data_IF_403999712070
#
_entry.id   IF_403999712070
#
_cell.length_a   1.000
_cell.length_b   1.000
_cell.length_c   1.000
_cell.angle_alpha   90.00
_cell.angle_beta   90.00
_cell.angle_gamma   90.00
#
_symmetry.space_group_name_H-M   'P 1'
#
loop_
_entity.id
_entity.type
_entity.pdbx_description
1 polymer ?
#
# COMPACT_ATOMS: atom_id res chain seq x y z
N UNK A 1 -1.43 8.44 15.07
CA UNK A 1 0.14 9.02 14.39
C UNK A 1 0.25 8.74 12.61
N UNK A 2 0.39 9.36 12.17
CA UNK A 2 0.83 9.05 11.04
C UNK A 2 2.71 8.94 10.76
N UNK A 3 2.92 8.18 9.32
CA UNK A 3 4.08 7.94 8.94
C UNK A 3 4.47 7.98 7.70
N UNK A 4 5.45 8.11 7.02
CA UNK A 4 5.79 8.53 5.82
C UNK A 4 6.73 7.30 5.15
N UNK A 5 6.58 6.98 3.87
CA UNK A 5 7.47 6.47 3.14
C UNK A 5 7.74 6.96 1.53
N UNK A 6 8.86 6.26 0.89
CA UNK A 6 9.03 6.59 -0.36
C UNK A 6 8.47 5.29 -1.43
N UNK A 7 7.99 5.55 -2.39
CA UNK A 7 7.19 4.75 -3.67
C UNK A 7 8.50 4.42 -4.71
N UNK A 8 8.07 3.08 -4.78
CA UNK A 8 9.28 2.77 -5.71
C UNK A 8 8.17 1.96 -6.99
N UNK A 9 8.71 2.09 -8.99
CA UNK A 9 7.77 1.27 -9.21
C UNK A 9 6.10 2.26 -9.66
N UNK A 10 6.09 1.24 -11.01
CA UNK A 10 4.79 1.84 -11.46
C UNK A 10 3.63 1.27 -11.50
N UNK A 11 3.13 0.92 -10.49
CA UNK A 11 1.94 0.55 -10.24
C UNK A 11 0.86 1.24 -10.16
N UNK A 12 0.92 2.23 -10.00
CA UNK A 12 -0.42 3.37 -9.95
C UNK A 12 -0.02 4.47 -11.05
N UNK A 13 0.63 3.64 -11.92
CA UNK A 13 1.04 4.77 -13.00
C UNK A 13 1.49 6.40 -12.74
N UNK A 14 1.05 7.22 -13.42
CA UNK A 14 1.46 8.76 -13.06
C UNK A 14 0.51 9.08 -12.04
N UNK A 15 -0.36 8.43 -11.16
CA UNK A 15 -1.31 9.08 -10.57
C UNK A 15 -0.11 9.20 -8.89
N UNK A 16 0.91 7.70 -8.78
CA UNK A 16 1.77 8.15 -7.82
C UNK A 16 2.61 7.73 -8.78
N UNK A 17 3.88 8.80 -8.96
CA UNK A 17 4.87 8.78 -9.34
C UNK A 17 6.18 7.68 -8.25
N UNK A 18 6.83 7.30 -8.70
CA UNK A 18 8.26 6.58 -8.29
C UNK A 18 9.32 7.90 -7.23
N UNK A 19 9.45 7.40 -6.73
CA UNK A 19 10.16 8.25 -5.30
C UNK A 19 9.40 9.62 -4.75
N UNK A 20 8.19 9.09 -4.73
CA UNK A 20 6.85 10.34 -4.16
C UNK A 20 6.94 9.79 -2.85
N UNK A 21 7.56 10.72 -1.79
CA UNK A 21 6.82 10.55 -0.51
C UNK A 21 5.18 10.90 -0.22
N UNK A 22 4.99 9.59 0.11
CA UNK A 22 3.41 9.48 0.56
C UNK A 22 3.55 9.27 2.38
N UNK A 23 2.62 10.27 3.08
CA UNK A 23 2.43 10.20 4.32
C UNK A 23 0.63 9.26 4.31
N UNK A 24 1.05 8.33 5.01
CA UNK A 24 -0.09 7.58 5.51
C UNK A 24 -0.78 7.40 7.46
N UNK A 25 -1.87 7.23 7.25
CA UNK A 25 -2.97 7.18 8.69
C UNK A 25 -3.39 6.17 8.96
N UNK A 26 -3.01 5.49 10.15
CA UNK A 26 -3.50 4.43 10.21
C UNK A 26 -5.02 4.52 11.34
N UNK A 27 -5.34 5.70 10.75
CA UNK A 27 -6.61 5.54 11.77
C UNK A 27 -8.08 6.25 11.57
N UNK A 28 -7.67 7.05 10.15
CA UNK A 28 -8.97 6.91 9.67
C UNK A 28 -9.99 5.89 8.48
N UNK A 29 -11.09 6.07 8.81
CA UNK A 29 -11.98 4.33 8.09
C UNK A 29 -11.59 5.20 6.43
N UNK A 30 -11.68 4.22 5.60
CA UNK A 30 -11.04 3.87 4.32
C UNK A 30 -12.09 3.67 3.41
N UNK A 31 -12.70 4.44 3.09
CA UNK A 31 -13.83 4.44 1.74
C UNK A 31 -12.70 4.17 0.24
N UNK A 32 -13.80 3.53 -0.34
CA UNK A 32 -13.60 3.19 -2.27
C UNK A 32 -13.12 4.13 -3.07
N UNK A 33 -12.01 4.30 -3.51
CA UNK A 33 -11.55 4.95 -4.55
C UNK A 33 -10.16 5.84 -3.62
N UNK A 34 -9.79 5.37 -2.72
CA UNK A 34 -8.83 5.98 -1.73
C UNK A 34 -7.69 5.33 -1.87
N UNK A 35 -6.38 6.12 -1.87
CA UNK A 35 -5.03 5.41 -1.54
C UNK A 35 -5.21 4.52 -0.11
N UNK A 36 -4.24 3.53 -0.35
CA UNK A 36 -3.61 2.77 1.09
C UNK A 36 -2.20 2.05 0.94
N UNK A 37 -1.60 2.25 1.81
CA UNK A 37 -0.32 1.28 2.06
C UNK A 37 -0.65 -0.02 2.49
N UNK A 38 -0.35 -1.15 2.20
CA UNK A 38 -0.90 -2.16 2.54
C UNK A 38 0.35 -3.53 2.63
N UNK A 39 0.72 -3.80 3.99
CA UNK A 39 1.63 -4.95 3.82
C UNK A 39 1.17 -6.12 4.25
N UNK A 40 1.52 -7.18 3.64
CA UNK A 40 1.28 -8.44 3.34
C UNK A 40 2.22 -9.19 4.36
N UNK A 41 1.77 -10.43 5.25
CA UNK A 41 2.11 -11.50 5.38
C UNK A 41 2.86 -12.68 4.64
N UNK A 42 4.25 -13.00 4.84
CA UNK A 42 4.98 -13.53 4.08
C UNK A 42 4.23 -15.39 3.93
N UNK A 43 3.01 -14.97 4.63
CA UNK A 43 1.75 -16.58 5.12
C UNK A 43 1.20 -16.68 3.73
N UNK A 44 0.62 -17.75 3.72
CA UNK A 44 -0.56 -17.89 2.76
C UNK A 44 -0.77 -17.88 1.53
N UNK A 45 -1.71 -17.51 0.59
CA UNK A 45 -1.40 -17.65 -1.12
C UNK A 45 -0.60 -16.62 -1.40
N UNK A 46 -0.95 -15.42 -0.83
CA UNK A 46 -0.14 -13.96 -1.20
C UNK A 46 1.92 -13.89 -0.87
N UNK A 47 2.18 -15.31 -0.21
CA UNK A 47 3.64 -15.33 0.23
C UNK A 47 4.74 -15.33 -1.02
N UNK A 48 3.94 -15.67 -2.24
CA UNK A 48 5.02 -15.60 -3.22
C UNK A 48 5.44 -13.90 -3.84
N UNK A 49 4.30 -12.87 -3.77
CA UNK A 49 4.44 -11.49 -3.61
C UNK A 49 4.70 -10.92 -2.44
N UNK A 50 4.98 -11.20 -1.27
CA UNK A 50 5.43 -10.74 -0.15
C UNK A 50 6.65 -10.99 0.14
N UNK A 51 7.08 -12.29 -0.62
CA UNK A 51 8.59 -12.07 -0.61
C UNK A 51 9.54 -11.67 -1.95
N UNK A 52 8.61 -11.71 -3.15
CA UNK A 52 9.03 -10.78 -3.93
C UNK A 52 9.09 -9.22 -3.46
N UNK A 53 8.63 -8.17 -2.49
CA UNK A 53 8.35 -7.36 -2.29
C UNK A 53 10.28 -7.38 -1.24
N UNK A 54 9.92 -8.20 -0.24
CA UNK A 54 11.11 -8.36 0.66
C UNK A 54 12.57 -8.66 0.14
N UNK A 55 12.21 -9.44 -0.78
CA UNK A 55 13.78 -9.95 -1.75
C UNK A 55 13.85 -8.23 -2.24
N UNK A 56 13.58 -7.38 -2.78
CA UNK A 56 13.53 -6.32 -3.09
C UNK A 56 13.85 -4.64 -2.28
N UNK A 57 13.79 -5.22 -0.82
CA UNK A 57 13.77 -4.59 0.29
C UNK A 57 12.44 -3.59 0.03
N UNK A 58 11.38 -3.74 -0.40
CA UNK A 58 10.40 -3.28 -0.22
C UNK A 58 9.32 -3.77 0.95
N UNK A 59 8.87 -3.02 1.43
CA UNK A 59 8.03 -2.70 2.69
C UNK A 59 6.57 -3.53 2.43
N UNK A 60 5.91 -3.15 1.53
CA UNK A 60 4.66 -3.03 1.01
C UNK A 60 4.71 -2.33 -0.15
N UNK A 61 3.07 -2.04 -0.68
CA UNK A 61 2.65 -2.08 -1.95
C UNK A 61 1.68 -0.53 -1.53
N UNK A 62 1.37 0.23 -2.62
CA UNK A 62 0.31 0.99 -2.66
C UNK A 62 -0.99 0.66 -3.93
N UNK A 63 -2.01 0.88 -3.43
CA UNK A 63 -3.10 0.46 -3.91
C UNK A 63 -4.13 1.15 -3.99
N UNK A 64 -4.99 1.45 -4.61
CA UNK A 64 -6.18 1.85 -4.11
C UNK A 64 -7.41 1.09 -3.71
N UNK A 65 -8.14 1.68 -2.17
CA UNK A 65 -9.25 0.69 -2.16
C UNK A 65 -10.02 0.55 -2.74
N UNK A 66 -10.42 -0.61 -3.33
CA UNK A 66 -12.36 -0.61 -4.16
C UNK A 66 -13.02 -1.49 -3.21
N UNK A 67 -12.71 -1.56 -2.01
CA UNK A 67 -13.92 -2.00 -1.14
C UNK A 67 -14.09 -3.06 -0.55
N UNK A 68 -15.11 -4.13 0.21
CA UNK A 68 -15.18 -5.37 0.78
C UNK A 68 -15.78 -6.45 0.25
N UNK A 69 -14.94 -7.42 0.26
CA UNK A 69 -16.43 -8.49 -0.45
C UNK A 69 -16.10 -9.77 0.40
N UNK A 70 -16.56 -10.75 0.55
CA UNK A 70 -16.57 -11.84 0.95
C UNK A 70 -16.72 -13.01 0.34
N UNK A 71 -15.23 -13.66 0.54
CA UNK A 71 -14.96 -15.36 -0.15
C UNK A 71 -15.70 -16.08 -0.18
N UNK A 72 -15.92 -17.03 -0.94
CA UNK A 72 -16.79 -18.27 -0.60
C UNK A 72 -16.84 -19.51 0.15
N UNK A 73 -15.72 -18.93 1.42
CA UNK A 73 -16.22 -19.22 2.95
C UNK A 73 -16.24 -18.47 3.59
N UNK A 74 -17.10 -17.06 3.37
CA UNK A 74 -17.53 -16.66 4.31
C UNK A 74 -16.58 -15.89 4.85
N UNK A 75 -15.23 -15.91 4.58
CA UNK A 75 -14.24 -14.70 4.67
C UNK A 75 -14.42 -13.49 3.93
N UNK A 76 -13.97 -12.01 5.08
CA UNK A 76 -13.66 -11.14 4.31
C UNK A 76 -12.41 -10.80 3.69
N UNK A 77 -13.03 -10.12 2.72
CA UNK A 77 -11.38 -9.84 1.18
C UNK A 77 -11.57 -8.26 1.76
N UNK A 78 -10.57 -7.62 0.88
CA UNK A 78 -10.14 -6.65 0.39
C UNK A 78 -10.15 -6.53 -0.54
N UNK A 79 -11.12 -5.82 -1.49
CA UNK A 79 -10.36 -5.22 -3.40
C UNK A 79 -9.61 -4.50 -3.53
N UNK A 80 -8.59 -4.66 -4.28
CA UNK A 80 -7.20 -3.63 -4.04
C UNK A 80 -6.91 -3.36 -5.49
N UNK A 81 -6.96 -2.35 -6.21
CA UNK A 81 -6.77 -1.87 -7.69
C UNK A 81 -5.54 -1.18 -7.72
N UNK A 82 -4.91 -1.82 -8.82
CA UNK A 82 -3.84 -1.62 -9.45
C UNK A 82 -4.01 -0.65 -10.81
N UNK A 83 -3.35 0.55 -10.86
CA UNK A 83 -3.60 1.39 -12.37
C UNK A 83 -2.97 0.93 -13.49
N UNK A 84 -1.74 0.19 -13.07
CA UNK A 84 -0.91 -0.01 -14.38
C UNK A 84 0.00 -1.32 -14.45
N UNK A 85 -0.17 -2.22 -15.04
CA UNK A 85 -1.52 -2.49 -15.78
C UNK A 85 -2.64 -2.54 -14.69
N UNK A 86 -3.81 -2.21 -15.39
CA UNK A 86 -5.42 -2.28 -14.68
C UNK A 86 -5.65 -3.18 -13.83
N UNK A 87 -5.32 -3.98 -12.77
CA UNK A 87 -5.54 -5.47 -11.91
C UNK A 87 -6.28 -5.09 -10.63
N UNK A 88 -7.40 -6.10 -10.81
CA UNK A 88 -7.84 -6.05 -8.92
C UNK A 88 -7.10 -7.25 -8.41
N UNK A 89 -6.74 -6.87 -7.50
CA UNK A 89 -6.44 -8.06 -6.25
C UNK A 89 -6.90 -8.17 -5.28
N UNK A 90 -7.92 -9.21 -4.76
CA UNK A 90 -8.80 -9.62 -3.37
C UNK A 90 -7.67 -10.36 -2.67
N UNK A 91 -7.40 -9.29 -1.31
CA UNK A 91 -6.90 -9.97 -0.12
C UNK A 91 -7.67 -10.38 0.93
N UNK A 92 -7.50 -11.78 1.55
CA UNK A 92 -8.59 -11.89 2.77
C UNK A 92 -7.33 -11.07 3.98
N UNK A 93 -8.32 -10.90 4.57
CA UNK A 93 -7.73 -9.87 5.71
C UNK A 93 -6.57 -10.58 6.50
N UNK A 94 -6.96 -12.23 7.14
CA UNK A 94 -5.95 -12.76 7.34
C UNK A 94 -4.76 -12.32 6.89
N UNK A 95 -4.50 -12.23 6.16
CA UNK A 95 -2.90 -12.20 5.14
C UNK A 95 -2.16 -11.31 4.74
N UNK A 96 -3.58 -10.04 5.63
CA UNK A 96 -2.55 -8.62 5.72
C UNK A 96 -2.09 -7.92 6.83
N UNK A 97 -0.67 -8.14 7.23
CA UNK A 97 -0.16 -7.23 8.46
C UNK A 97 -0.58 -5.47 8.56
N UNK A 98 -0.85 -4.95 7.81
CA UNK A 98 -1.27 -3.86 7.62
C UNK A 98 -1.84 -3.35 6.68
N UNK A 99 -2.90 -2.53 6.57
CA UNK A 99 -3.70 -1.49 5.48
C UNK A 99 -4.02 -0.28 6.22
N UNK A 100 -3.38 0.78 5.52
CA UNK A 100 -3.53 2.46 6.15
C UNK A 100 -3.89 3.22 4.97
N UNK A 101 -4.99 4.22 5.02
CA UNK A 101 -5.09 5.38 4.74
C UNK A 101 -3.79 6.17 4.02
N UNK A 102 -3.64 6.63 2.57
CA UNK A 102 -2.79 7.29 2.38
C UNK A 102 -3.39 9.21 2.55
N UNK A 103 -3.36 10.05 3.33
CA UNK A 103 -3.84 11.13 3.39
C UNK A 103 -2.96 12.35 2.93
N UNK A 104 -1.92 12.12 2.47
CA UNK A 104 -0.92 12.95 1.98
C UNK A 104 0.47 12.34 1.17
N UNK A 105 0.44 13.35 0.09
CA UNK A 105 1.81 13.33 -0.83
C UNK A 105 3.19 14.16 -0.68
N UNK A 106 3.88 14.64 -0.57
CA UNK A 106 5.35 15.25 -1.13
C UNK A 106 5.34 15.46 -2.16
N UNK A 107 5.20 16.50 -2.31
CA UNK A 107 5.99 17.30 -4.21
C UNK A 107 7.23 16.62 -4.17
N UNK A 108 7.58 16.50 -5.12
CA UNK A 108 9.45 16.38 -5.10
C UNK A 108 9.70 17.02 -6.69
N UNK A 109 11.04 17.62 -6.10
CA UNK A 109 11.14 18.53 -7.57
C UNK A 109 10.92 18.31 -8.77
N UNK A 110 10.83 16.79 -8.79
CA UNK A 110 11.15 15.69 -10.01
C UNK A 110 9.28 15.36 -10.56
N UNK A 111 8.45 15.99 -9.77
CA UNK A 111 6.80 15.72 -9.73
C UNK A 111 6.29 15.84 -11.25
N UNK A 112 6.61 16.05 -12.35
CA UNK A 112 6.34 16.42 -13.75
C UNK A 112 4.80 16.72 -13.78
N UNK A 113 4.04 17.04 -14.38
CA UNK A 113 2.83 17.23 -14.37
C UNK A 113 2.40 16.17 -15.82
N UNK A 114 1.44 15.20 -15.28
CA UNK A 114 1.12 14.27 -16.55
C UNK A 114 0.93 14.89 -17.75
N UNK A 115 1.29 14.64 -18.79
CA UNK A 115 0.81 14.51 -19.83
C UNK A 115 -0.61 14.45 -20.29
N UNK A 116 -1.18 14.77 -21.26
CA UNK A 116 -3.00 14.23 -21.50
C UNK A 116 -3.20 12.97 -21.88
N UNK A 117 -2.04 12.08 -22.72
CA UNK A 117 -1.74 10.30 -22.54
C UNK A 117 -2.11 9.73 -21.26
N UNK A 118 -1.48 10.66 -20.33
CA UNK A 118 -1.28 9.81 -18.76
C UNK A 118 -2.61 10.02 -18.12
N UNK A 119 -3.06 11.22 -18.25
CA UNK A 119 -4.47 11.43 -17.58
C UNK A 119 -5.57 10.76 -18.44
N UNK A 120 -5.16 10.44 -19.63
CA UNK A 120 -6.46 9.68 -20.53
C UNK A 120 -6.48 8.24 -19.81
N UNK A 121 -5.15 7.92 -19.87
CA UNK A 121 -4.67 6.26 -19.99
C UNK A 121 -5.22 6.03 -18.13
N UNK A 122 -4.83 6.87 -17.29
CA UNK A 122 -5.70 7.04 -15.51
C UNK A 122 -7.44 6.75 -15.61
N UNK A 123 -7.76 7.77 -16.10
CA UNK A 123 -9.49 7.89 -16.54
C UNK A 123 -9.79 6.63 -17.27
N UNK A 124 -9.06 5.94 -18.22
CA UNK A 124 -9.56 4.55 -18.61
C UNK A 124 -9.48 3.44 -17.44
N UNK A 125 -7.65 3.59 -16.64
CA UNK A 125 -8.01 2.60 -15.66
C UNK A 125 -9.12 2.86 -14.56
N UNK A 126 -9.53 3.70 -14.03
CA UNK A 126 -10.36 4.15 -13.50
C UNK A 126 -11.52 3.50 -13.39
N UNK A 127 -11.97 4.20 -15.05
CA UNK A 127 -13.57 3.26 -15.58
C UNK A 127 -13.15 1.77 -15.49
N UNK A 128 -12.42 1.15 -15.76
CA UNK A 128 -11.91 -0.24 -15.75
C UNK A 128 -12.00 -1.23 -14.17
N UNK A 129 -12.16 -0.20 -13.04
CA UNK A 129 -12.05 -0.47 -11.91
C UNK A 129 -13.82 -0.01 -11.32
N UNK A 130 -14.37 0.82 -11.84
CA UNK A 130 -15.06 1.27 -11.29
C UNK A 130 -16.50 -0.20 -11.25
N UNK A 131 -16.74 -1.23 -11.77
CA UNK A 131 -17.33 -2.54 -11.53
C UNK A 131 -17.05 -3.04 -10.11
N UNK A 132 -15.99 -2.81 -9.48
CA UNK A 132 -15.28 -3.71 -8.41
C UNK A 132 -15.62 -2.73 -7.19
N UNK A 133 -15.86 -1.27 -7.29
CA UNK A 133 -15.68 -0.99 -5.98
C UNK A 133 -17.25 -1.52 -5.58
N UNK A 134 -17.10 -1.74 -4.04
CA UNK A 134 -18.18 -2.42 -3.13
C UNK A 134 -18.11 -2.93 -2.19
N UNK A 135 -19.25 -2.61 -1.49
CA UNK A 135 -18.80 -3.18 -0.13
C UNK A 135 -18.44 -2.58 0.43
N UNK A 136 -18.06 -0.60 0.55
CA UNK A 136 -18.14 -0.06 1.37
C UNK A 136 -17.24 0.29 2.01
N UNK A 137 -17.26 1.28 3.11
CA UNK A 137 -15.69 1.62 3.90
C UNK A 137 -15.23 0.83 4.89
N UNK A 138 -13.91 0.46 5.28
CA UNK A 138 -13.42 -0.03 6.34
C UNK A 138 -12.37 0.53 7.30
N UNK A 139 -12.69 0.07 8.30
CA UNK A 139 -11.78 0.31 9.58
C UNK A 139 -10.02 0.26 9.08
N UNK A 140 -9.10 0.82 9.27
CA UNK A 140 -7.65 0.34 8.75
C UNK A 140 -7.15 -1.11 9.64
N UNK A 141 -5.83 -1.95 8.95
CA UNK A 141 -5.76 -2.79 9.81
C UNK A 141 -4.56 -3.08 10.64
N UNK A 142 -4.05 -3.43 11.48
CA UNK A 142 -2.98 -3.06 11.99
C UNK A 142 -2.81 -2.07 12.36
N UNK A 143 -3.36 -1.18 13.33
CA UNK A 143 -3.39 0.45 13.43
C UNK A 143 -1.89 0.51 14.16
N UNK A 144 -1.16 -0.21 15.12
CA UNK A 144 0.10 -0.10 15.78
C UNK A 144 1.17 -0.64 14.86
N UNK A 145 0.94 -1.12 13.38
CA UNK A 145 2.44 -1.69 12.72
C UNK A 145 3.03 -0.43 12.13
N UNK A 146 4.22 -0.40 12.01
CA UNK A 146 5.14 0.64 11.71
C UNK A 146 6.46 0.23 11.17
N UNK A 147 6.76 0.89 9.86
CA UNK A 147 7.65 0.28 9.55
C UNK A 147 9.19 0.17 10.20
N UNK A 148 9.43 -0.81 10.26
CA UNK A 148 10.83 -1.01 11.48
C UNK A 148 11.92 0.15 10.86
N UNK A 149 12.32 1.20 11.98
CA UNK A 149 13.23 1.86 12.07
C UNK A 149 14.64 1.52 11.64
N UNK A 150 15.43 0.53 10.44
CA UNK A 150 16.51 0.14 10.63
C UNK A 150 17.98 0.99 11.04
N UNK A 151 18.12 2.46 11.08
CA UNK A 151 18.93 3.12 11.65
C UNK A 151 18.66 2.99 12.86
N UNK A 152 17.53 3.24 14.10
CA UNK A 152 16.98 2.88 15.17
C UNK A 152 17.66 1.38 15.70
N UNK A 153 17.29 0.02 15.05
CA UNK A 153 17.49 -0.90 15.17
C UNK A 153 18.75 -1.33 14.53
N UNK A 154 19.85 -0.57 14.39
CA UNK A 154 21.10 -0.97 14.22
C UNK A 154 21.90 0.09 15.73
N UNK A 155 21.86 1.04 15.50
CA UNK A 155 22.01 1.68 16.46
C UNK A 155 21.54 0.82 18.08
N UNK A 156 20.62 0.09 17.98
CA UNK A 156 20.08 -0.26 19.65
C UNK A 156 21.13 -2.00 19.51
N UNK A 157 21.38 -2.14 18.12
CA UNK A 157 22.14 -3.33 18.41
C UNK A 157 23.49 -3.37 18.37
N UNK A 158 24.13 -1.83 18.14
CA UNK A 158 25.39 -1.22 18.13
C UNK A 158 26.06 -0.98 19.79
N UNK A 159 24.62 -0.48 20.62
CA UNK A 159 24.49 -0.21 22.02
C UNK A 159 24.66 -1.65 22.97
N UNK A 160 23.92 -2.49 22.42
CA UNK A 160 24.50 -4.04 22.92
C UNK A 160 25.40 -4.81 23.00
N UNK A 161 25.96 -4.53 21.54
CA UNK A 161 27.56 -5.16 21.59
C UNK A 161 28.28 -4.40 22.49
N UNK A 162 28.53 -3.24 22.68
CA UNK A 162 29.12 -2.23 23.66
C UNK A 162 28.79 -2.73 25.26
N UNK A 163 27.34 -3.04 25.34
CA UNK A 163 27.16 -3.85 26.97
C UNK A 163 28.28 -4.89 26.88
N UNK A 164 28.73 -5.41 25.91
CA UNK A 164 29.13 -7.35 26.84
C UNK A 164 30.92 -7.05 26.47
N UNK A 165 31.28 -5.53 26.70
CA UNK A 165 32.71 -4.96 26.46
C UNK A 165 33.57 -4.59 27.41
#
# INVERSE_FOLDING_TARGET
MTYTFFTEGHCMGGFVPTGAQLEADPTPEIEPGQLVAVVLKETGPMRGLAQSLHGNSWLGVVKMFLGTTTTRAGRKAYMLGQLEPPIVLAVEEAHMAAMHLIVGAKETPWTLENTDEQDANLEAALDLMSPWMCGGATQPIGPNWRPVDVEAVVEAAKLLENIDA
#
